data_IF_004489575213
#
_entry.id   IF_004489575213
#
_cell.length_a   1.000
_cell.length_b   1.000
_cell.length_c   1.000
_cell.angle_alpha   90.00
_cell.angle_beta   90.00
_cell.angle_gamma   90.00
#
_symmetry.space_group_name_H-M   'P 1'
#
loop_
_entity.id
_entity.type
_entity.pdbx_description
1 polymer ?
#
# COMPACT_ATOMS: atom_id res chain seq x y z
N UNK A 1 19.55 13.36 -4.26
CA UNK A 1 19.02 12.30 -4.90
C UNK A 1 18.96 12.71 -6.37
N UNK A 2 18.83 11.74 -7.17
CA UNK A 2 18.93 12.24 -8.49
C UNK A 2 17.64 11.58 -8.50
N UNK A 3 16.25 12.08 -9.16
CA UNK A 3 15.55 11.29 -9.62
C UNK A 3 15.67 11.58 -11.94
N UNK A 4 14.48 10.52 -12.12
CA UNK A 4 14.58 10.76 -13.33
C UNK A 4 13.23 11.36 -13.95
N UNK A 5 14.01 12.23 -14.63
CA UNK A 5 12.23 13.22 -15.32
C UNK A 5 11.29 12.80 -15.78
N UNK A 6 10.24 12.58 -15.95
CA UNK A 6 9.57 12.36 -16.96
C UNK A 6 9.36 10.43 -16.79
N UNK A 7 9.72 9.54 -16.14
CA UNK A 7 9.66 8.62 -15.33
C UNK A 7 9.61 7.65 -14.29
N UNK A 8 9.18 6.79 -14.11
CA UNK A 8 9.18 5.57 -12.75
C UNK A 8 10.60 5.11 -13.09
N UNK A 9 11.20 4.77 -12.15
CA UNK A 9 11.80 3.03 -12.33
C UNK A 9 11.26 2.41 -12.35
N UNK A 10 11.98 0.69 -13.12
CA UNK A 10 10.36 -0.36 -13.33
C UNK A 10 11.39 -0.83 -11.94
N UNK A 11 9.72 -1.51 -11.55
CA UNK A 11 10.33 -2.34 -10.64
C UNK A 11 10.48 -3.66 -10.68
N UNK A 12 11.38 -4.43 -9.63
CA UNK A 12 12.21 -5.49 -9.89
C UNK A 12 11.22 -6.37 -9.49
N UNK A 13 11.31 -7.80 -9.75
CA UNK A 13 10.69 -9.20 -9.09
C UNK A 13 10.52 -9.03 -7.88
N UNK A 14 12.13 -8.59 -6.89
CA UNK A 14 12.27 -8.31 -6.04
C UNK A 14 11.67 -7.33 -5.34
N UNK A 15 11.55 -5.91 -5.87
CA UNK A 15 10.58 -5.22 -5.78
C UNK A 15 8.74 -5.47 -4.95
N UNK A 16 8.40 -6.28 -6.37
CA UNK A 16 7.35 -6.41 -5.91
C UNK A 16 6.83 -7.62 -4.95
N UNK A 17 7.84 -8.21 -5.19
CA UNK A 17 7.83 -9.31 -4.03
C UNK A 17 7.41 -8.41 -2.17
N UNK A 18 8.48 -7.99 -1.90
CA UNK A 18 8.60 -6.75 -0.95
C UNK A 18 7.24 -6.12 -0.66
N UNK A 19 6.74 -5.55 -1.60
CA UNK A 19 5.64 -4.84 -1.76
C UNK A 19 4.75 -5.94 -1.34
N UNK A 20 3.98 -6.99 -2.36
CA UNK A 20 3.24 -7.32 -1.76
C UNK A 20 3.21 -7.86 -0.08
N UNK A 21 4.41 -8.60 -0.11
CA UNK A 21 4.57 -8.49 1.83
C UNK A 21 3.83 -7.89 2.49
N UNK A 22 4.61 -6.19 2.26
CA UNK A 22 4.08 -5.51 3.14
C UNK A 22 2.88 -5.00 2.86
N UNK A 23 2.12 -5.31 1.86
CA UNK A 23 0.66 -5.32 1.84
C UNK A 23 -0.51 -6.11 2.82
N UNK A 24 0.36 -7.04 2.55
CA UNK A 24 -0.54 -8.47 3.69
C UNK A 24 -0.15 -7.89 5.04
N UNK A 25 0.95 -7.45 4.99
CA UNK A 25 1.07 -7.34 6.86
C UNK A 25 0.37 -5.90 7.11
N UNK A 26 0.39 -4.90 6.40
CA UNK A 26 -0.81 -3.85 6.61
C UNK A 26 -2.02 -3.96 6.64
N UNK A 27 -2.65 -5.22 5.69
CA UNK A 27 -3.82 -5.13 5.80
C UNK A 27 -3.75 -6.59 7.17
N UNK A 28 -3.19 -7.13 7.38
CA UNK A 28 -3.51 -8.09 8.15
C UNK A 28 -3.76 -6.99 10.22
N UNK A 29 -2.67 -6.02 9.87
CA UNK A 29 -2.41 -5.34 11.42
C UNK A 29 -3.75 -4.46 11.22
N UNK A 30 -4.03 -3.88 10.23
CA UNK A 30 -5.45 -2.86 10.22
C UNK A 30 -6.97 -4.09 10.41
N UNK A 31 -6.26 -5.13 10.11
CA UNK A 31 -7.70 -6.07 10.48
C UNK A 31 -8.03 -6.06 11.87
N UNK A 32 -6.58 -6.80 12.75
CA UNK A 32 -6.46 -6.80 14.02
C UNK A 32 -6.68 -5.78 14.58
N UNK A 33 -6.41 -4.18 14.44
CA UNK A 33 -6.47 -3.46 14.97
C UNK A 33 -8.36 -2.94 15.21
N UNK A 34 -8.82 -3.05 14.41
CA UNK A 34 -10.30 -2.81 14.19
C UNK A 34 -11.16 -4.22 15.09
N UNK A 35 -10.45 -5.42 14.78
CA UNK A 35 -11.40 -6.63 15.57
C UNK A 35 -11.03 -5.85 17.02
N UNK A 36 -9.56 -5.64 17.69
CA UNK A 36 -9.46 -5.25 18.80
C UNK A 36 -10.48 -4.27 19.45
N UNK A 37 -10.43 -3.14 18.50
CA UNK A 37 -10.63 -2.02 18.57
C UNK A 37 -12.61 -2.32 19.29
N UNK A 38 -13.06 -2.85 18.27
CA UNK A 38 -14.53 -4.30 18.88
C UNK A 38 -14.61 -4.36 19.68
N UNK A 39 -13.47 -5.36 20.34
CA UNK A 39 -13.71 -6.24 21.27
C UNK A 39 -13.17 -5.08 22.86
N UNK A 40 -12.45 -4.27 22.96
CA UNK A 40 -12.35 -3.22 24.26
C UNK A 40 -13.25 -3.04 24.68
N UNK A 41 -13.46 -2.83 25.65
CA UNK A 41 -14.45 -1.71 26.63
C UNK A 41 -14.23 -0.69 27.13
N UNK A 42 -12.90 0.16 26.46
CA UNK A 42 -12.50 0.68 27.32
C UNK A 42 -12.45 1.61 26.13
N UNK A 43 -12.75 2.63 26.53
CA UNK A 43 -13.06 4.08 25.07
C UNK A 43 -11.58 4.55 24.58
N UNK A 44 -11.03 5.25 25.38
CA UNK A 44 -9.69 5.55 24.71
C UNK A 44 -8.65 4.46 24.09
N UNK A 45 -8.85 3.46 24.91
CA UNK A 45 -8.17 2.53 23.70
C UNK A 45 -8.48 1.87 22.46
N UNK A 46 -9.98 1.80 22.12
CA UNK A 46 -11.00 2.16 21.02
C UNK A 46 -10.76 2.85 19.91
N UNK A 47 -10.44 4.13 20.86
CA UNK A 47 -10.26 5.02 19.49
C UNK A 47 -8.83 4.95 18.94
N UNK A 48 -7.81 4.81 20.13
CA UNK A 48 -6.24 4.58 20.19
C UNK A 48 -5.91 2.86 18.77
N UNK A 49 -6.68 2.01 19.18
CA UNK A 49 -6.60 1.24 17.88
C UNK A 49 -7.57 1.48 16.65
N UNK A 50 -8.66 2.12 16.98
CA UNK A 50 -9.13 2.61 15.26
C UNK A 50 -8.37 3.88 14.26
N UNK A 51 -7.22 4.54 15.21
CA UNK A 51 -6.77 5.49 14.81
C UNK A 51 -5.56 4.61 14.14
N UNK A 52 -4.80 3.36 14.07
CA UNK A 52 -3.77 2.90 14.11
C UNK A 52 -4.25 1.93 13.02
N UNK A 53 -5.87 1.30 13.18
CA UNK A 53 -6.24 0.75 11.93
C UNK A 53 -6.58 1.52 10.76
N UNK A 54 -7.02 2.24 10.92
CA UNK A 54 -6.87 3.45 9.45
C UNK A 54 -5.35 4.25 9.32
N UNK A 55 -4.52 4.03 9.76
CA UNK A 55 -3.22 4.39 9.52
C UNK A 55 -2.23 3.23 8.83
N UNK A 56 -2.85 1.84 9.16
CA UNK A 56 -2.25 0.69 8.55
C UNK A 56 -3.09 0.52 7.06
N UNK A 57 -4.59 0.90 7.39
CA UNK A 57 -5.16 1.38 5.63
C UNK A 57 -4.83 1.97 4.92
N UNK A 58 -4.64 3.32 5.34
CA UNK A 58 -3.49 4.65 4.61
C UNK A 58 -2.41 3.80 3.89
N UNK A 59 -1.48 3.36 4.49
CA UNK A 59 -0.47 2.39 4.14
C UNK A 59 -0.74 1.42 2.96
N UNK A 60 -1.59 0.85 3.17
CA UNK A 60 -2.28 -0.36 2.59
C UNK A 60 -2.23 0.10 1.13
N UNK A 61 -3.51 1.33 1.42
CA UNK A 61 -3.69 2.28 -0.11
C UNK A 61 -2.36 3.42 -1.12
N UNK A 62 -1.32 3.04 -0.15
CA UNK A 62 -0.33 4.12 -0.43
C UNK A 62 0.84 2.78 -1.47
N UNK A 63 0.53 2.02 -1.10
CA UNK A 63 1.00 0.96 -1.77
C UNK A 63 0.59 0.42 -3.20
N UNK A 64 -0.67 0.59 -2.59
CA UNK A 64 -1.76 0.03 -3.91
C UNK A 64 -1.35 1.05 -4.84
N UNK A 65 -1.40 2.29 -4.49
CA UNK A 65 -1.50 3.72 -5.78
C UNK A 65 -0.05 3.79 -6.16
N UNK A 66 0.96 3.14 -5.44
CA UNK A 66 2.43 3.34 -5.97
C UNK A 66 2.34 1.88 -7.12
N UNK A 67 2.44 0.79 -6.72
CA UNK A 67 2.02 -0.43 -7.94
C UNK A 67 1.12 -0.02 -8.85
N UNK A 68 -0.35 0.66 -8.61
CA UNK A 68 -1.19 0.77 -9.58
C UNK A 68 -0.21 1.89 -10.28
N UNK A 69 0.35 3.01 -10.16
CA UNK A 69 1.26 3.40 -10.93
C UNK A 69 1.74 3.03 -12.18
N UNK A 70 2.60 2.39 -11.53
CA UNK A 70 3.13 1.31 -12.69
C UNK A 70 2.84 0.56 -13.16
N UNK A 71 2.12 0.02 -13.03
CA UNK A 71 0.89 -1.00 -13.69
C UNK A 71 0.64 -0.04 -15.16
N UNK A 72 0.23 1.16 -14.46
CA UNK A 72 -0.17 2.24 -15.71
C UNK A 72 0.85 2.33 -16.80
N UNK A 73 1.80 2.96 -16.10
CA UNK A 73 2.48 3.11 -16.68
C UNK A 73 3.60 2.29 -17.38
N UNK A 74 3.66 1.23 -17.67
CA UNK A 74 3.89 0.28 -18.52
C UNK A 74 3.20 -0.41 -19.65
N UNK A 75 1.19 0.00 -19.09
CA UNK A 75 0.37 -0.26 -19.86
C UNK A 75 0.71 0.85 -20.81
N UNK A 76 0.51 2.20 -20.85
CA UNK A 76 0.94 3.15 -21.54
C UNK A 76 2.27 2.84 -22.76
N UNK A 77 3.33 2.81 -22.04
CA UNK A 77 4.51 2.45 -22.79
C UNK A 77 4.26 1.12 -23.84
N UNK A 78 3.40 0.44 -23.80
CA UNK A 78 3.00 -0.95 -24.52
C UNK A 78 2.32 -0.93 -25.35
N UNK A 79 1.02 0.41 -25.12
CA UNK A 79 0.33 0.89 -26.31
C UNK A 79 1.48 1.28 -27.30
N UNK A 80 1.70 2.35 -26.76
CA UNK A 80 2.55 3.22 -27.66
C UNK A 80 3.59 2.24 -28.20
N UNK A 81 3.98 1.21 -28.41
CA UNK A 81 4.98 0.32 -28.86
C UNK A 81 4.44 -0.33 -29.86
N UNK A 82 2.90 -0.37 -29.97
CA UNK A 82 2.66 -1.27 -30.09
C UNK A 82 2.45 -1.12 -32.20
N UNK A 83 2.22 0.52 -32.07
CA UNK A 83 2.08 1.43 -33.69
C UNK A 83 3.76 1.28 -34.46
#
# INVERSE_FOLDING_TARGET
MQYQTGGMTPLTEKDLSYMKDMMSWELLAAKKAYHYANETQDQECRQAMMQIAEQHQRNLERLLTHLQEHVNQATQISVSGVD
#
